data_IF_548054190085
#
_entry.id   IF_548054190085
#
_cell.length_a   1.000
_cell.length_b   1.000
_cell.length_c   1.000
_cell.angle_alpha   90.00
_cell.angle_beta   90.00
_cell.angle_gamma   90.00
#
_symmetry.space_group_name_H-M   'P 1'
#
loop_
_entity.id
_entity.type
_entity.pdbx_description
1 polymer ?
#
# COMPACT_ATOMS: atom_id res chain seq x y z
N UNK A 1 -22.90 -9.45 22.27
CA UNK A 1 -22.04 -10.31 22.22
C UNK A 1 -21.27 -10.33 21.44
N UNK A 2 -19.99 -9.83 21.17
CA UNK A 2 -19.62 -10.14 19.39
C UNK A 2 -18.10 -11.18 19.74
N UNK A 3 -18.18 -11.94 19.25
CA UNK A 3 -17.41 -12.98 19.66
C UNK A 3 -16.24 -13.07 18.07
N UNK A 4 -15.22 -13.03 18.07
CA UNK A 4 -14.44 -13.32 17.30
C UNK A 4 -13.58 -11.54 17.25
N UNK A 5 -12.75 -10.94 17.96
CA UNK A 5 -11.83 -9.97 17.83
C UNK A 5 -10.39 -11.20 17.78
N UNK A 6 -10.09 -11.75 17.05
CA UNK A 6 -8.49 -12.38 16.28
C UNK A 6 -7.86 -11.35 16.00
N UNK A 7 -6.77 -11.09 17.24
CA UNK A 7 -5.43 -10.68 17.14
C UNK A 7 -4.63 -11.69 16.17
N UNK A 8 -4.22 -10.26 14.85
CA UNK A 8 -2.87 -11.62 14.45
C UNK A 8 -1.97 -11.51 15.38
N UNK A 9 -1.93 -13.04 15.63
CA UNK A 9 -0.81 -13.61 16.56
C UNK A 9 0.36 -14.32 15.63
N UNK A 10 1.47 -13.99 16.54
CA UNK A 10 2.46 -15.02 16.13
C UNK A 10 2.35 -16.28 15.45
N UNK A 11 0.81 -16.96 15.68
CA UNK A 11 0.58 -17.57 15.62
C UNK A 11 -0.26 -17.96 13.72
N UNK A 12 -0.98 -16.89 13.37
CA UNK A 12 -1.23 -16.47 11.92
C UNK A 12 0.52 -15.90 11.35
N UNK A 13 1.24 -15.23 11.66
CA UNK A 13 2.26 -15.50 10.55
C UNK A 13 3.18 -16.76 9.82
N UNK A 14 2.94 -17.41 11.74
CA UNK A 14 3.30 -18.57 11.50
C UNK A 14 2.79 -19.94 10.65
N UNK A 15 1.60 -19.65 10.21
CA UNK A 15 0.16 -19.85 9.76
C UNK A 15 0.80 -19.99 8.18
N UNK A 16 0.51 -18.63 8.10
CA UNK A 16 1.27 -18.18 6.60
C UNK A 16 2.66 -18.83 6.28
N UNK A 17 3.59 -19.18 7.31
CA UNK A 17 5.17 -19.84 7.07
C UNK A 17 4.83 -20.78 6.57
N UNK A 18 3.94 -21.53 8.02
CA UNK A 18 3.77 -22.91 7.53
C UNK A 18 3.14 -23.48 6.52
N UNK A 19 2.12 -22.83 5.89
CA UNK A 19 1.14 -22.97 4.63
C UNK A 19 2.58 -23.45 3.41
N UNK A 20 3.64 -22.31 3.48
CA UNK A 20 4.27 -22.39 2.58
C UNK A 20 5.47 -23.06 2.80
N UNK A 21 5.59 -24.05 4.03
CA UNK A 21 6.91 -25.03 4.22
C UNK A 21 6.49 -26.44 4.36
N UNK A 22 5.14 -26.53 4.20
CA UNK A 22 4.50 -27.52 3.58
C UNK A 22 4.65 -28.04 2.26
N UNK A 23 5.89 -28.25 1.85
CA UNK A 23 6.61 -28.88 0.50
C UNK A 23 5.31 -29.75 -0.51
N UNK A 24 4.18 -30.02 -0.25
CA UNK A 24 3.32 -30.72 -0.64
C UNK A 24 1.80 -29.57 -1.16
N UNK A 25 2.12 -28.48 -0.31
CA UNK A 25 0.71 -27.61 -0.89
C UNK A 25 1.38 -26.29 -2.09
N UNK A 26 2.06 -26.42 -2.22
CA UNK A 26 2.96 -25.34 -3.10
C UNK A 26 2.36 -25.94 -4.58
N UNK A 27 3.16 -27.00 -4.96
CA UNK A 27 2.70 -27.67 -6.01
C UNK A 27 1.45 -27.77 -6.16
N UNK A 28 0.59 -27.66 -5.60
CA UNK A 28 -0.88 -28.40 -6.06
C UNK A 28 -1.42 -26.54 -6.35
N UNK A 29 -1.08 -25.51 -5.45
CA UNK A 29 -1.43 -24.05 -5.43
C UNK A 29 -1.00 -23.35 -6.97
N UNK A 30 0.27 -23.90 -6.74
CA UNK A 30 0.77 -23.55 -8.49
C UNK A 30 -0.09 -24.03 -9.82
N UNK A 31 -0.01 -25.60 -9.59
CA UNK A 31 -1.11 -26.09 -10.57
C UNK A 31 -2.08 -25.93 -10.90
N UNK A 32 -3.19 -25.22 -9.92
CA UNK A 32 -4.15 -24.60 -9.96
C UNK A 32 -4.03 -23.36 -10.64
N UNK A 33 -2.96 -22.04 -9.68
CA UNK A 33 -3.10 -21.32 -10.71
C UNK A 33 -2.19 -21.11 -12.35
N UNK A 34 -1.61 -22.25 -12.58
CA UNK A 34 -1.24 -22.82 -14.00
C UNK A 34 -2.96 -22.76 -14.80
N UNK A 35 -3.78 -23.74 -14.62
CA UNK A 35 -5.03 -24.15 -14.90
C UNK A 35 -5.75 -22.68 -14.92
N UNK A 36 -5.85 -22.19 -14.24
CA UNK A 36 -6.88 -20.75 -13.92
C UNK A 36 -6.39 -19.75 -15.43
N UNK A 37 -5.28 -19.82 -15.55
CA UNK A 37 -4.05 -18.68 -16.54
C UNK A 37 -4.05 -20.19 -17.70
N UNK A 38 -4.64 -20.94 -17.85
CA UNK A 38 -4.72 -21.84 -19.31
C UNK A 38 -6.23 -21.13 -19.81
N UNK A 39 -7.33 -20.56 -19.06
CA UNK A 39 -8.39 -20.06 -19.56
C UNK A 39 -8.15 -18.54 -20.14
N UNK A 40 -8.20 -18.41 -21.60
CA UNK A 40 -7.99 -16.90 -22.29
C UNK A 40 -8.87 -15.71 -21.58
N UNK A 41 -10.48 -16.40 -20.87
CA UNK A 41 -11.55 -15.58 -20.46
C UNK A 41 -11.28 -15.54 -19.55
N UNK A 42 -10.71 -16.25 -18.47
CA UNK A 42 -10.99 -15.41 -16.98
C UNK A 42 -11.00 -14.54 -17.02
N UNK A 43 -11.89 -13.91 -15.64
CA UNK A 43 -12.56 -12.94 -15.44
C UNK A 43 -11.39 -11.76 -14.53
N UNK A 44 -10.97 -10.81 -14.47
CA UNK A 44 -10.43 -9.93 -13.23
C UNK A 44 -10.79 -10.37 -12.45
N UNK A 45 -10.34 -10.24 -11.67
CA UNK A 45 -10.60 -10.75 -9.98
C UNK A 45 -10.04 -10.03 -8.68
N UNK A 46 -10.49 -8.82 -8.66
CA UNK A 46 -9.70 -7.85 -7.68
C UNK A 46 -9.93 -8.23 -6.49
N UNK A 47 -8.74 -8.37 -6.06
CA UNK A 47 -8.88 -8.31 -4.33
C UNK A 47 -8.17 -6.88 -3.80
N UNK A 48 -8.51 -6.55 -2.33
CA UNK A 48 -8.24 -4.96 -1.77
C UNK A 48 -8.50 -4.87 -0.54
N UNK A 49 -7.84 -4.38 0.27
CA UNK A 49 -8.29 -3.43 1.51
C UNK A 49 -9.11 -2.41 1.34
N UNK A 50 -9.90 -1.62 2.40
CA UNK A 50 -10.84 -0.57 2.37
C UNK A 50 -9.81 1.24 2.57
N UNK A 51 -9.11 0.90 1.61
CA UNK A 51 -8.03 2.40 2.06
C UNK A 51 -8.53 2.92 0.52
N UNK A 52 -7.96 4.39 0.39
CA UNK A 52 -8.10 5.19 -0.86
C UNK A 52 -6.90 4.88 -1.52
N UNK A 53 -5.73 3.99 -1.26
CA UNK A 53 -4.58 2.95 -1.98
C UNK A 53 -5.15 2.30 -3.19
N UNK A 54 -6.60 1.33 -3.24
CA UNK A 54 -6.84 0.98 -3.87
C UNK A 54 -8.23 1.79 -4.68
N UNK A 55 -8.04 3.02 -5.06
CA UNK A 55 -8.50 3.61 -6.07
C UNK A 55 -8.77 3.34 -7.11
N UNK A 56 -7.64 3.09 -7.83
CA UNK A 56 -7.26 2.68 -9.80
C UNK A 56 -7.91 1.62 -9.89
N UNK A 57 -7.74 0.33 -9.13
CA UNK A 57 -8.04 -0.80 -9.54
C UNK A 57 -10.00 -1.03 -9.05
N UNK A 58 -10.40 0.17 -7.59
CA UNK A 58 -11.91 0.10 -7.71
C UNK A 58 -12.91 0.94 -8.89
N UNK A 59 -11.97 2.28 -9.03
CA UNK A 59 -12.78 2.99 -10.11
C UNK A 59 -12.67 2.72 -11.88
N UNK A 60 -11.56 1.61 -11.61
CA UNK A 60 -11.48 0.91 -13.07
C UNK A 60 -12.69 -0.11 -13.18
N UNK A 61 -12.83 -0.85 -11.82
CA UNK A 61 -13.89 -1.73 -12.04
C UNK A 61 -15.53 -0.93 -12.06
N UNK A 62 -15.77 0.20 -11.40
CA UNK A 62 -16.55 1.29 -11.40
C UNK A 62 -17.24 1.53 -12.69
N UNK A 63 -16.42 2.02 -13.12
CA UNK A 63 -16.31 2.29 -14.68
C UNK A 63 -16.44 1.28 -15.83
N UNK A 64 -16.40 -0.05 -15.72
CA UNK A 64 -16.33 -1.05 -16.42
C UNK A 64 -15.54 -1.33 -17.50
N UNK A 65 -14.35 -1.37 -17.04
CA UNK A 65 -13.32 -1.01 -17.53
C UNK A 65 -12.45 -2.70 -17.43
N UNK A 66 -13.21 -3.68 -16.38
CA UNK A 66 -13.15 -4.61 -16.16
C UNK A 66 -13.65 -5.84 -17.05
N UNK A 67 -14.57 -5.65 -17.37
CA UNK A 67 -15.67 -6.11 -18.61
C UNK A 67 -15.35 -6.78 -19.78
N UNK A 68 -15.73 -8.10 -19.91
CA UNK A 68 -15.21 -8.62 -21.13
C UNK A 68 -16.67 -8.38 -21.82
N UNK A 69 -16.71 -8.74 -23.23
CA UNK A 69 -18.00 -8.49 -24.47
C UNK A 69 -18.69 -9.28 -23.88
N UNK A 70 -19.99 -8.59 -23.39
CA UNK A 70 -21.63 -9.38 -22.82
C UNK A 70 -20.90 -9.87 -21.71
N UNK A 71 -20.11 -9.87 -20.67
CA UNK A 71 -19.66 -10.04 -19.29
C UNK A 71 -19.33 -9.08 -18.24
N UNK A 72 -19.69 -8.60 -16.97
CA UNK A 72 -19.41 -7.97 -16.60
C UNK A 72 -18.36 -8.38 -15.81
N UNK A 73 -17.44 -7.82 -14.93
CA UNK A 73 -16.81 -8.28 -14.13
C UNK A 73 -16.91 -8.58 -12.85
N UNK A 74 -16.30 -9.02 -12.34
CA UNK A 74 -16.89 -9.87 -10.28
C UNK A 74 -16.55 -8.37 -9.81
N UNK A 75 -17.60 -8.31 -8.64
CA UNK A 75 -17.50 -7.05 -7.57
C UNK A 75 -16.01 -7.87 -6.86
N UNK A 76 -15.07 -6.27 -7.06
CA UNK A 76 -14.01 -6.59 -6.09
C UNK A 76 -13.79 -7.16 -4.64
N UNK A 77 -13.09 -7.75 -3.80
CA UNK A 77 -12.89 -9.00 -2.37
C UNK A 77 -12.50 -7.75 -2.17
N UNK A 78 -13.30 -7.51 -1.03
CA UNK A 78 -12.57 -6.54 0.18
C UNK A 78 -12.14 -7.47 1.15
N UNK A 79 -11.14 -7.43 1.77
CA UNK A 79 -10.12 -7.80 2.89
C UNK A 79 -9.91 -6.96 3.97
N UNK A 80 -10.27 -7.63 5.09
CA UNK A 80 -9.76 -6.71 6.29
C UNK A 80 -8.11 -6.84 7.09
N UNK A 81 -7.04 -7.68 6.33
CA UNK A 81 -5.89 -7.58 6.66
C UNK A 81 -4.90 -7.66 5.40
N UNK A 82 -3.88 -7.19 5.58
CA UNK A 82 -2.61 -7.49 4.18
C UNK A 82 -2.46 -8.93 4.20
N UNK A 83 -2.36 -10.23 5.62
CA UNK A 83 -1.52 -11.45 5.06
C UNK A 83 -3.41 -12.00 4.77
N UNK A 84 -4.86 -11.68 4.81
CA UNK A 84 -5.75 -12.48 4.49
C UNK A 84 -5.13 -12.38 2.26
N UNK A 85 -5.66 -10.93 2.31
CA UNK A 85 -5.20 -10.41 1.12
C UNK A 85 -3.62 -11.35 -0.17
N UNK A 86 -2.80 -10.94 0.88
CA UNK A 86 -1.83 -12.21 0.21
C UNK A 86 -2.19 -13.67 0.31
N UNK A 87 -2.96 -14.36 1.35
CA UNK A 87 -3.12 -15.32 1.14
C UNK A 87 -4.54 -15.66 -0.28
N UNK A 88 -5.01 -15.16 -0.53
CA UNK A 88 -6.00 -15.11 -1.35
C UNK A 88 -5.21 -14.85 -2.76
N UNK A 89 -4.45 -14.37 -2.57
CA UNK A 89 -3.79 -14.21 -3.66
C UNK A 89 -2.98 -15.73 -4.22
N UNK A 90 -2.23 -15.55 -3.22
CA UNK A 90 -1.19 -17.11 -3.41
C UNK A 90 -2.34 -18.26 -3.93
N UNK A 91 -3.39 -18.13 -2.98
CA UNK A 91 -4.71 -19.09 -3.72
C UNK A 91 -5.49 -19.09 -5.03
N UNK A 92 -5.24 -17.98 -5.62
CA UNK A 92 -5.82 -17.84 -6.68
C UNK A 92 -7.25 -17.53 -6.74
N UNK A 93 -7.78 -16.94 -5.71
CA UNK A 93 -9.26 -16.77 -5.51
C UNK A 93 -9.26 -14.96 -6.08
N UNK A 94 -8.24 -14.11 -6.11
CA UNK A 94 -8.22 -12.92 -7.04
C UNK A 94 -6.64 -12.98 -7.26
N UNK A 95 -6.47 -12.02 -8.86
CA UNK A 95 -5.70 -12.06 -9.57
C UNK A 95 -5.10 -11.08 -10.26
N UNK A 96 -5.73 -10.25 -9.14
CA UNK A 96 -5.23 -8.64 -9.36
C UNK A 96 -5.57 -7.72 -7.70
N UNK A 97 -4.20 -7.38 -7.24
CA UNK A 97 -4.04 -6.83 -6.26
C UNK A 97 -3.39 -5.62 -6.23
N UNK A 98 -3.75 -4.68 -5.05
CA UNK A 98 -2.94 -3.98 -4.81
C UNK A 98 -2.21 -4.34 -3.41
N UNK A 99 -0.92 -4.03 -3.56
CA UNK A 99 0.27 -4.75 -2.49
C UNK A 99 1.11 -3.67 -1.92
N UNK A 100 1.11 -3.95 -0.50
CA UNK A 100 2.74 -2.87 -0.29
C UNK A 100 3.58 -3.71 -0.58
N UNK A 101 4.07 -2.86 -1.16
CA UNK A 101 5.55 -2.64 -2.18
C UNK A 101 6.72 -3.64 -1.13
N UNK A 102 6.76 -3.44 -0.01
CA UNK A 102 7.66 -4.34 0.81
C UNK A 102 7.76 -5.54 0.71
N UNK A 103 6.33 -5.98 0.92
CA UNK A 103 5.36 -7.59 0.69
C UNK A 103 5.69 -8.50 -0.17
N UNK A 104 5.75 -7.34 -1.43
CA UNK A 104 6.26 -7.61 -2.36
C UNK A 104 8.04 -8.54 -3.14
N UNK A 105 8.94 -7.78 -2.51
CA UNK A 105 10.17 -8.48 -2.16
C UNK A 105 10.24 -9.74 -1.12
N UNK A 106 9.29 -9.67 -0.11
CA UNK A 106 8.66 -10.51 1.06
C UNK A 106 8.53 -12.46 -0.22
N UNK A 107 7.28 -11.98 -0.76
CA UNK A 107 6.97 -12.51 -1.57
C UNK A 107 7.33 -13.04 -2.47
N UNK A 108 8.33 -12.37 -3.14
CA UNK A 108 9.11 -13.10 -4.27
C UNK A 108 10.79 -14.01 -3.88
N UNK A 109 11.28 -13.22 -2.55
CA UNK A 109 12.33 -13.60 -2.27
C UNK A 109 12.75 -14.86 -1.46
N UNK A 110 11.59 -14.52 -0.18
CA UNK A 110 11.12 -15.74 1.00
C UNK A 110 10.03 -16.23 0.20
N UNK A 111 8.80 -16.42 -0.04
CA UNK A 111 7.75 -17.29 -0.62
C UNK A 111 8.16 -17.67 -1.81
N UNK A 112 8.55 -17.44 -2.69
CA UNK A 112 9.25 -17.72 -3.74
C UNK A 112 8.13 -17.66 -4.66
N UNK A 113 7.08 -16.76 -4.49
CA UNK A 113 5.68 -16.83 -5.67
C UNK A 113 6.02 -16.27 -6.53
N UNK A 114 5.55 -16.65 -7.95
CA UNK A 114 5.97 -16.73 -9.21
C UNK A 114 4.71 -15.30 -9.68
N UNK A 115 5.16 -14.03 -9.14
CA UNK A 115 4.05 -12.96 -9.38
C UNK A 115 5.26 -11.91 -9.31
N UNK A 116 4.98 -10.83 -9.98
CA UNK A 116 5.58 -9.50 -10.45
C UNK A 116 4.70 -8.48 -10.29
N UNK A 117 5.30 -7.17 -9.89
CA UNK A 117 5.17 -5.53 -9.71
C UNK A 117 4.68 -5.25 -11.48
N UNK A 118 3.31 -4.76 -11.48
CA UNK A 118 3.23 -4.59 -12.79
C UNK A 118 2.75 -2.83 -13.07
N UNK A 119 2.25 -2.37 -12.07
CA UNK A 119 2.27 -0.91 -12.00
C UNK A 119 2.62 -0.32 -10.53
N UNK A 120 2.65 1.37 -10.43
CA UNK A 120 2.56 1.54 -8.92
C UNK A 120 1.32 1.51 -9.14
N UNK A 121 0.77 1.80 -7.75
CA UNK A 121 -0.89 1.92 -7.73
C UNK A 121 -1.21 3.51 -7.52
N UNK A 122 -0.72 3.79 -6.77
CA UNK A 122 -0.36 5.50 -5.87
C UNK A 122 0.89 5.87 -5.34
N UNK A 123 1.37 6.81 -5.29
CA UNK A 123 2.34 7.63 -4.66
C UNK A 123 1.93 8.39 -3.01
N UNK A 124 2.58 8.18 -2.27
CA UNK A 124 2.01 8.95 -0.54
C UNK A 124 1.20 8.42 0.11
N UNK A 125 0.11 8.73 0.28
CA UNK A 125 -1.30 8.16 0.63
C UNK A 125 -0.89 7.94 2.17
N UNK A 126 -0.48 8.10 2.84
CA UNK A 126 0.10 7.21 4.47
C UNK A 126 0.59 8.81 5.38
N UNK A 127 0.17 8.88 6.59
CA UNK A 127 0.44 9.95 7.85
C UNK A 127 1.17 8.79 9.47
N UNK A 128 1.35 9.51 10.00
CA UNK A 128 1.88 9.07 11.37
C UNK A 128 0.66 10.30 12.04
N UNK A 129 -0.36 9.50 12.86
CA UNK A 129 -1.38 10.03 13.61
C UNK A 129 -0.77 9.31 15.09
N UNK A 130 -0.90 10.58 15.54
CA UNK A 130 -0.57 10.38 17.08
C UNK A 130 -1.62 10.86 17.83
N UNK A 131 -1.75 10.69 19.39
CA UNK A 131 -2.82 11.45 20.17
C UNK A 131 -2.07 12.85 19.93
N UNK A 132 -3.43 13.56 20.41
CA UNK A 132 -3.55 14.97 20.32
C UNK A 132 -2.23 15.87 21.49
N UNK A 133 -1.73 15.44 22.11
CA UNK A 133 -0.63 15.92 22.91
C UNK A 133 0.77 15.72 23.02
N UNK A 134 0.63 14.57 21.62
CA UNK A 134 2.13 14.51 21.43
C UNK A 134 2.47 15.42 20.09
N UNK A 135 3.20 16.21 19.97
CA UNK A 135 3.43 17.49 19.09
C UNK A 135 5.26 16.78 18.26
N UNK A 136 5.82 16.26 19.18
CA UNK A 136 7.25 15.66 18.46
C UNK A 136 7.86 14.18 18.40
N UNK A 137 8.03 13.76 17.79
CA UNK A 137 8.32 12.64 17.52
C UNK A 137 9.22 11.59 18.58
N UNK A 138 10.15 12.39 18.79
CA UNK A 138 10.83 12.29 20.54
C UNK A 138 9.61 11.57 21.81
N UNK A 139 8.79 12.52 21.84
CA UNK A 139 7.99 12.15 22.67
C UNK A 139 6.87 10.89 22.96
N UNK A 140 7.70 9.78 21.85
CA UNK A 140 7.06 8.72 21.67
C UNK A 140 8.05 7.57 22.27
N UNK A 141 9.20 8.27 23.19
CA UNK A 141 10.34 7.23 23.89
C UNK A 141 9.20 6.86 24.68
N UNK A 142 9.57 5.18 24.64
CA UNK A 142 8.66 4.51 26.12
C UNK A 142 7.34 3.99 25.67
N UNK A 143 6.92 4.61 24.08
CA UNK A 143 5.55 4.52 23.87
C UNK A 143 5.48 3.36 22.94
N UNK A 144 4.25 3.14 22.65
CA UNK A 144 3.13 1.98 21.28
C UNK A 144 2.82 2.73 20.04
N UNK A 145 3.26 2.21 19.07
CA UNK A 145 2.82 2.69 17.98
C UNK A 145 2.51 1.16 16.60
N UNK A 146 1.33 1.77 16.42
CA UNK A 146 1.09 0.52 15.23
C UNK A 146 1.47 0.77 13.71
N UNK A 147 2.07 -0.38 12.93
CA UNK A 147 1.97 -0.34 12.10
C UNK A 147 1.39 -1.37 10.70
N UNK A 148 0.46 -1.22 9.96
CA UNK A 148 0.01 -2.18 9.46
C UNK A 148 0.73 -3.34 9.20
N UNK A 149 1.87 -3.58 8.83
CA UNK A 149 2.27 -4.93 8.85
C UNK A 149 3.98 -4.49 8.76
N UNK A 150 4.68 -5.94 9.16
CA UNK A 150 6.18 -6.03 9.09
C UNK A 150 6.89 -5.25 7.83
N UNK A 151 6.19 -5.79 6.80
CA UNK A 151 6.97 -5.69 5.72
C UNK A 151 6.10 -4.36 4.84
N UNK A 152 6.43 -3.05 5.70
CA UNK A 152 5.35 -2.29 5.08
C UNK A 152 6.45 -0.95 4.97
N UNK A 153 5.98 0.39 3.82
CA UNK A 153 7.01 1.15 4.07
C UNK A 153 6.48 2.08 4.77
N UNK A 154 5.37 1.96 6.00
CA UNK A 154 5.00 2.62 6.57
C UNK A 154 6.07 1.99 8.10
N UNK A 155 6.43 0.81 7.99
CA UNK A 155 7.17 0.15 9.26
C UNK A 155 8.88 1.07 9.15
N UNK A 156 8.98 0.78 7.07
CA UNK A 156 10.60 1.59 7.00
C UNK A 156 10.76 2.92 7.14
N UNK A 157 9.53 3.60 6.39
CA UNK A 157 9.60 5.19 7.33
C UNK A 157 9.47 5.64 8.83
N UNK A 158 8.35 4.84 9.22
CA UNK A 158 8.52 5.08 11.12
C UNK A 158 9.92 4.99 11.33
N UNK A 159 10.42 3.69 11.31
CA UNK A 159 11.83 4.00 11.11
C UNK A 159 12.59 4.73 11.22
N UNK A 160 12.78 5.21 9.70
CA UNK A 160 13.65 6.70 9.92
C UNK A 160 13.20 7.90 10.63
N UNK A 161 11.72 8.07 10.52
CA UNK A 161 11.87 9.18 11.38
C UNK A 161 12.18 8.67 12.94
N UNK A 162 12.31 7.83 13.75
CA UNK A 162 12.49 7.53 14.69
C UNK A 162 14.19 7.37 15.20
N UNK A 163 14.99 6.98 13.87
CA UNK A 163 16.10 7.41 14.18
C UNK A 163 16.77 8.66 13.89
N UNK A 164 16.16 9.48 13.53
CA UNK A 164 16.30 10.49 13.13
C UNK A 164 15.76 11.84 14.36
N UNK A 165 14.52 11.32 15.32
CA UNK A 165 14.54 11.96 16.48
C UNK A 165 15.30 11.07 17.64
N UNK A 166 16.13 10.10 17.49
CA UNK A 166 17.36 9.48 18.55
C UNK A 166 17.05 8.41 19.18
N UNK A 167 15.35 8.10 18.70
CA UNK A 167 14.67 6.87 19.57
C UNK A 167 15.46 5.41 18.29
N UNK A 168 14.76 4.12 19.53
CA UNK A 168 14.84 2.76 18.48
C UNK A 168 13.53 2.66 18.63
N UNK A 169 13.23 1.62 17.14
CA UNK A 169 12.58 0.55 17.54
C UNK A 169 12.68 -0.91 18.09
N UNK A 170 11.57 -0.81 18.79
CA UNK A 170 11.65 -2.59 19.54
C UNK A 170 10.15 -2.99 19.21
N UNK A 171 10.93 -4.77 19.30
CA UNK A 171 9.32 -5.40 19.21
C UNK A 171 8.70 -6.12 20.58
N UNK A 172 9.56 -5.77 21.40
CA UNK A 172 9.14 -6.06 22.78
C UNK A 172 8.49 -4.23 23.49
N UNK A 173 8.74 -4.49 24.70
CA UNK A 173 7.89 -3.54 25.66
C UNK A 173 9.50 -2.51 25.76
N UNK A 174 8.67 -1.67 25.24
CA UNK A 174 9.48 0.16 25.00
C UNK A 174 10.27 0.16 26.48
N UNK A 175 11.27 0.62 26.60
CA UNK A 175 12.05 1.45 27.49
C UNK A 175 12.52 2.88 27.15
N UNK A 176 13.01 3.86 27.90
CA UNK A 176 13.50 4.94 27.20
C UNK A 176 14.58 5.08 26.46
N UNK A 177 13.99 5.74 25.35
CA UNK A 177 14.28 6.19 24.18
C UNK A 177 13.98 4.95 23.11
N UNK A 178 13.38 3.82 23.16
CA UNK A 178 12.63 3.37 22.49
C UNK A 178 11.49 3.29 21.96
N UNK A 179 11.15 2.78 21.39
CA UNK A 179 9.22 3.15 21.04
C UNK A 179 9.23 1.04 20.37
N UNK A 180 7.76 0.68 21.16
CA UNK A 180 7.41 -0.16 20.59
C UNK A 180 6.71 -0.55 19.52
N UNK A 181 6.77 -0.98 18.24
CA UNK A 181 6.50 -1.29 17.55
C UNK A 181 5.29 -2.62 17.43
N UNK A 182 4.11 -2.36 16.94
CA UNK A 182 2.75 -3.67 16.85
C UNK A 182 2.33 -3.42 15.76
N UNK A 183 2.07 -5.03 14.69
CA UNK A 183 1.39 -4.77 13.80
C UNK A 183 0.20 -4.91 14.48
N UNK A 184 -1.30 -4.25 13.62
CA UNK A 184 -2.43 -4.46 13.89
C UNK A 184 -3.23 -3.41 12.52
N UNK A 185 -4.59 -4.37 12.19
CA UNK A 185 -4.83 -4.20 11.24
C UNK A 185 -5.24 -2.59 10.96
N UNK A 186 -5.34 -1.92 10.05
CA UNK A 186 -5.63 -0.29 9.74
C UNK A 186 -7.02 0.25 10.76
N UNK A 187 -7.88 -0.79 10.14
CA UNK A 187 -9.63 -0.49 11.03
C UNK A 187 -9.98 -0.42 12.71
N UNK A 188 -8.60 -1.05 13.48
CA UNK A 188 -8.59 -1.19 14.17
C UNK A 188 -7.60 0.13 15.37
N UNK A 189 -6.99 0.66 14.24
CA UNK A 189 -5.92 1.46 14.50
C UNK A 189 -6.47 2.60 15.43
N UNK A 190 -7.54 3.41 14.91
CA UNK A 190 -8.37 4.01 15.46
C UNK A 190 -9.18 3.84 16.64
N UNK A 191 -9.85 3.08 16.88
CA UNK A 191 -10.25 2.47 18.31
C UNK A 191 -8.98 2.40 19.01
N UNK A 192 -7.96 1.80 18.50
CA UNK A 192 -6.96 2.10 19.36
C UNK A 192 -6.29 2.53 19.90
N UNK A 193 -5.96 3.75 19.20
CA UNK A 193 -6.02 5.25 19.91
C UNK A 193 -6.68 5.83 20.65
N UNK A 194 -7.74 6.06 20.26
CA UNK A 194 -8.72 6.70 21.06
C UNK A 194 -8.92 5.56 22.43
N UNK A 195 -8.81 4.76 22.68
CA UNK A 195 -8.57 3.64 24.27
C UNK A 195 -7.12 3.71 24.65
N UNK A 196 -6.69 4.63 24.01
CA UNK A 196 -4.83 4.81 24.38
C UNK A 196 -4.34 3.48 24.67
N UNK A 197 -4.80 2.09 24.04
CA UNK A 197 -3.76 0.87 23.92
C UNK A 197 -2.37 1.38 22.75
N UNK A 198 -2.83 2.25 22.07
CA UNK A 198 -2.09 2.57 21.64
C UNK A 198 -1.29 4.42 21.66
N UNK A 199 -0.23 4.99 21.30
CA UNK A 199 0.32 6.20 21.28
C UNK A 199 -0.04 7.31 19.95
N UNK A 200 0.17 6.13 19.03
CA UNK A 200 0.09 6.60 17.68
C UNK A 200 0.15 5.62 16.45
N UNK A 201 0.03 6.10 15.27
CA UNK A 201 -0.54 4.78 14.47
C UNK A 201 0.31 5.27 13.09
N UNK A 202 1.32 4.43 12.22
CA UNK A 202 1.82 5.48 11.00
C UNK A 202 0.65 4.48 10.15
N UNK A 203 -0.27 4.45 9.00
CA UNK A 203 -0.69 3.69 8.00
C UNK A 203 -1.30 4.60 6.84
N UNK A 204 -2.08 3.78 6.47
CA UNK A 204 -2.37 4.30 4.59
C UNK A 204 -3.68 5.48 5.07
N UNK A 205 -4.56 5.73 3.52
CA UNK A 205 -5.61 6.86 4.58
C UNK A 205 -6.95 5.69 3.96
N UNK A 206 -7.48 6.07 4.15
CA UNK A 206 -7.81 7.29 5.24
C UNK A 206 -8.41 7.66 6.86
N UNK A 207 -7.12 6.52 7.21
CA UNK A 207 -7.97 6.04 8.42
C UNK A 207 -7.30 7.44 9.42
N UNK A 208 -5.71 8.23 9.23
CA UNK A 208 -5.18 9.51 9.21
C UNK A 208 -6.33 10.20 9.19
N UNK A 209 -7.03 10.80 8.34
CA UNK A 209 -7.95 11.53 7.77
C UNK A 209 -9.82 11.27 8.89
N UNK A 210 -9.65 10.11 9.19
CA UNK A 210 -10.53 10.02 9.98
C UNK A 210 -10.36 10.04 11.58
N UNK A 211 -9.18 9.94 12.13
CA UNK A 211 -8.44 10.32 13.30
C UNK A 211 -8.37 12.10 13.29
N UNK A 212 -8.02 12.58 12.38
CA UNK A 212 -8.03 14.22 12.38
C UNK A 212 -9.55 14.79 12.54
N UNK A 213 -10.86 14.44 11.44
CA UNK A 213 -12.10 14.51 11.53
C UNK A 213 -12.90 14.32 12.95
N UNK A 214 -12.64 13.41 13.48
CA UNK A 214 -13.13 12.67 14.90
C UNK A 214 -12.17 13.87 15.79
N UNK A 215 -11.38 13.97 15.74
CA UNK A 215 -10.38 15.07 16.78
C UNK A 215 -10.07 14.15 18.47
N UNK A 216 -9.70 12.76 17.62
CA UNK A 216 -9.21 11.74 18.39
C UNK A 216 -7.59 11.34 18.28
N UNK A 217 -6.96 12.23 17.30
CA UNK A 217 -5.63 12.14 16.86
C UNK A 217 -5.59 13.34 15.85
N UNK A 218 -3.82 13.46 15.77
CA UNK A 218 -3.65 14.71 15.06
C UNK A 218 -2.49 13.98 13.67
N UNK A 219 -2.10 14.77 12.94
CA UNK A 219 -1.06 14.22 11.97
C UNK A 219 0.14 14.77 12.61
N UNK A 220 1.63 13.60 12.64
CA UNK A 220 2.45 14.40 13.57
C UNK A 220 3.70 14.55 12.43
N UNK A 221 3.35 13.30 11.44
CA UNK A 221 4.17 13.69 9.88
C UNK A 221 3.35 12.69 8.53
N UNK A 222 3.39 13.29 7.67
CA UNK A 222 3.14 12.81 6.52
C UNK A 222 4.07 11.91 5.96
N UNK A 223 3.87 10.58 5.06
CA UNK A 223 5.12 10.12 4.70
C UNK A 223 5.70 10.48 3.31
N UNK A 224 4.77 10.79 2.55
CA UNK A 224 5.53 11.37 1.56
C UNK A 224 6.28 12.72 1.64
N UNK A 225 5.97 13.65 2.93
CA UNK A 225 6.86 14.38 3.87
C UNK A 225 8.51 13.73 4.05
N UNK A 226 8.49 13.04 4.21
CA UNK A 226 9.60 11.86 4.59
C UNK A 226 9.92 11.24 3.35
N UNK A 227 9.80 10.79 2.61
CA UNK A 227 10.13 9.89 1.04
C UNK A 227 8.83 10.58 0.11
N UNK A 228 10.10 11.42 -0.87
CA UNK A 228 9.12 12.10 -1.20
C UNK A 228 8.61 11.21 -2.91
N UNK A 229 7.26 11.45 -3.08
CA UNK A 229 6.23 10.80 -3.78
C UNK A 229 6.63 9.24 -3.90
N UNK A 230 7.00 8.56 -2.72
CA UNK A 230 7.14 6.90 -2.44
C UNK A 230 5.77 6.35 -2.72
N UNK A 231 6.21 5.05 -3.19
CA UNK A 231 5.23 4.45 -3.93
C UNK A 231 4.61 3.69 -2.36
N UNK A 232 3.42 3.46 -1.88
CA UNK A 232 2.97 2.86 -0.78
C UNK A 232 2.58 1.41 -0.74
N UNK A 233 1.31 1.06 -1.86
CA UNK A 233 0.91 -0.13 -2.87
C UNK A 233 1.60 0.34 -4.24
N UNK A 234 1.62 -1.17 -5.04
CA UNK A 234 1.80 -1.27 -6.17
C UNK A 234 0.35 -2.57 -6.79
N UNK A 235 0.49 -2.43 -8.30
CA UNK A 235 -0.32 -3.24 -8.06
C UNK A 235 0.49 -5.09 -9.19
N UNK A 236 -0.05 -5.63 -8.35
CA UNK A 236 0.54 -7.39 -8.51
C UNK A 236 -0.51 -8.13 -9.04
N UNK A 237 0.56 -8.87 -10.68
CA UNK A 237 -0.25 -9.78 -10.69
C UNK A 237 0.54 -10.90 -10.59
N UNK A 238 -0.10 -12.20 -11.26
CA UNK A 238 0.95 -13.90 -11.60
C UNK A 238 1.51 -13.86 -12.66
N UNK A 239 2.86 -14.30 -12.56
CA UNK A 239 3.81 -14.34 -13.82
C UNK A 239 2.71 -15.11 -15.05
N UNK A 240 2.31 -16.21 -14.30
CA UNK A 240 1.55 -16.90 -15.48
C UNK A 240 0.35 -16.36 -16.36
N UNK A 241 -0.35 -15.14 -15.61
CA UNK A 241 -1.21 -14.62 -16.35
C UNK A 241 -0.33 -13.44 -17.45
N UNK A 242 0.62 -13.13 -16.83
CA UNK A 242 1.82 -12.31 -18.05
C UNK A 242 2.21 -13.23 -19.08
N UNK A 243 2.37 -13.78 -18.84
CA UNK A 243 3.66 -14.67 -19.99
C UNK A 243 2.11 -15.45 -21.13
N UNK A 244 1.44 -16.08 -20.16
CA UNK A 244 0.48 -16.40 -20.52
C UNK A 244 -0.79 -15.69 -21.68
N UNK A 245 -1.36 -15.17 -21.31
CA UNK A 245 -2.51 -13.71 -21.29
C UNK A 245 -1.93 -12.63 -21.90
N UNK A 246 -1.01 -12.33 -22.43
CA UNK A 246 -0.34 -10.97 -22.51
C UNK A 246 -1.41 -9.55 -23.10
N UNK A 247 -2.61 -9.91 -23.97
CA UNK A 247 -3.52 -9.22 -23.84
C UNK A 247 -4.70 -8.87 -22.47
N UNK A 248 -4.70 -9.96 -22.60
CA UNK A 248 -5.62 -10.00 -21.09
C UNK A 248 -4.92 -9.17 -20.23
N UNK A 249 -3.54 -9.07 -19.42
CA UNK A 249 -2.75 -8.49 -18.58
C UNK A 249 -2.52 -7.14 -19.19
N UNK A 250 -2.29 -6.57 -20.39
CA UNK A 250 -2.32 -5.54 -21.21
C UNK A 250 -3.95 -4.70 -21.07
N UNK A 251 -5.20 -5.58 -21.48
CA UNK A 251 -6.42 -4.58 -21.10
C UNK A 251 -6.52 -4.57 -19.60
N UNK A 252 -6.10 -5.19 -18.59
CA UNK A 252 -5.96 -4.99 -17.38
C UNK A 252 -5.17 -3.67 -16.97
N UNK A 253 -3.92 -3.53 -17.19
CA UNK A 253 -3.08 -2.76 -16.90
C UNK A 253 -3.20 -1.23 -17.47
N UNK A 254 -3.78 -1.26 -18.83
CA UNK A 254 -4.87 0.07 -19.36
C UNK A 254 -5.87 0.44 -18.44
N UNK A 255 -6.41 -0.60 -18.04
CA UNK A 255 -7.84 -0.26 -17.15
C UNK A 255 -7.34 0.33 -15.99
N UNK A 256 -6.21 0.30 -15.25
CA UNK A 256 -5.92 0.70 -13.74
C UNK A 256 -5.37 1.79 -14.33
N UNK A 257 -4.26 2.16 -15.31
CA UNK A 257 -3.62 3.30 -15.56
C UNK A 257 -4.76 4.60 -16.40
N UNK A 258 -5.72 4.14 -17.27
CA UNK A 258 -6.49 4.76 -17.26
C UNK A 258 -7.45 5.66 -16.17
N UNK A 259 -7.39 4.49 -15.18
CA UNK A 259 -8.28 5.22 -13.82
C UNK A 259 -7.46 5.79 -12.96
N UNK A 260 -5.89 6.23 -12.92
CA UNK A 260 -5.07 6.49 -12.45
C UNK A 260 -5.53 7.67 -13.00
N UNK A 261 -5.19 8.14 -14.24
CA UNK A 261 -5.28 9.81 -14.82
C UNK A 261 -6.79 9.71 -14.87
N UNK A 262 -7.57 8.94 -14.75
CA UNK A 262 -9.13 10.02 -14.52
C UNK A 262 -9.03 10.55 -12.59
N UNK A 263 -8.78 9.60 -12.12
CA UNK A 263 -8.78 10.38 -10.32
C UNK A 263 -8.12 11.47 -10.30
N UNK A 264 -6.78 12.03 -10.77
CA UNK A 264 -6.39 12.78 -11.24
C UNK A 264 -6.93 14.38 -11.27
N UNK A 265 -7.89 14.10 -12.52
CA UNK A 265 -8.62 15.05 -12.22
C UNK A 265 -10.39 15.00 -12.16
N UNK A 266 -10.86 14.02 -11.32
CA UNK A 266 -11.85 13.70 -10.90
C UNK A 266 -11.62 13.14 -9.50
N UNK A 267 -11.18 13.79 -8.31
CA UNK A 267 -10.88 13.38 -7.39
C UNK A 267 -12.21 13.05 -6.48
N UNK A 268 -12.54 14.34 -6.23
CA UNK A 268 -14.03 14.27 -5.51
C UNK A 268 -15.42 13.36 -5.78
N UNK A 269 -14.92 13.12 -7.42
CA UNK A 269 -15.89 12.43 -7.84
C UNK A 269 -15.74 10.67 -7.01
N UNK A 270 -14.13 10.23 -7.34
CA UNK A 270 -13.46 9.47 -6.67
C UNK A 270 -14.01 9.45 -5.59
N UNK A 271 -13.71 10.62 -4.24
CA UNK A 271 -14.23 10.03 -2.92
C UNK A 271 -15.82 9.20 -3.12
N UNK A 272 -17.07 10.28 -3.47
CA UNK A 272 -17.65 9.61 -3.81
C UNK A 272 -18.45 8.61 -4.42
N UNK A 273 -17.43 7.54 -5.43
CA UNK A 273 -17.85 6.74 -5.85
C UNK A 273 -17.27 5.45 -5.02
N UNK A 274 -15.90 5.99 -4.45
CA UNK A 274 -15.47 4.55 -3.17
C UNK A 274 -16.34 4.78 -2.09
N UNK A 275 -16.96 5.32 -1.70
CA UNK A 275 -17.56 5.82 -0.12
C UNK A 275 -18.47 5.10 0.43
N UNK A 276 -19.33 4.39 1.24
CA UNK A 276 -19.97 3.53 2.17
C UNK A 276 -21.41 4.15 1.67
N UNK A 277 -21.59 5.34 0.58
CA UNK A 277 -22.82 5.75 -0.03
C UNK A 277 -22.71 5.70 -1.58
N UNK A 278 -21.78 5.66 -1.88
CA UNK A 278 -21.56 5.10 -3.38
C UNK A 278 -22.31 3.99 -3.63
N UNK A 279 -22.11 3.88 -5.07
CA UNK A 279 -23.27 2.53 -5.45
C UNK A 279 -22.44 1.38 -5.62
N UNK A 280 -21.40 1.16 -5.40
CA UNK A 280 -20.33 0.33 -4.80
C UNK A 280 -20.40 -0.46 -3.59
N UNK A 281 -20.45 0.61 -2.73
CA UNK A 281 -20.14 0.50 -1.52
C UNK A 281 -18.87 -0.22 -0.96
N UNK A 282 -17.64 0.63 -1.86
CA UNK A 282 -16.56 -0.19 -1.47
C UNK A 282 -15.50 0.28 -0.23
N UNK A 283 -16.25 0.94 0.44
CA UNK A 283 -15.39 1.32 1.44
C UNK A 283 -16.56 1.50 2.77
N UNK A 284 -16.18 1.47 3.98
CA UNK A 284 -16.61 1.69 4.82
C UNK A 284 -17.02 3.37 5.54
N UNK A 285 -15.85 4.05 4.51
CA UNK A 285 -16.07 5.34 4.82
C UNK A 285 -16.62 6.55 4.38
N UNK A 286 -16.95 7.68 4.87
CA UNK A 286 -18.08 8.92 4.05
C UNK A 286 -17.13 9.34 2.68
N UNK A 287 -17.65 10.04 1.85
CA UNK A 287 -17.33 10.14 1.32
C UNK A 287 -16.83 11.70 1.60
N UNK A 288 -16.92 12.27 2.82
CA UNK A 288 -16.54 13.59 3.30
C UNK A 288 -14.82 13.14 3.99
N UNK A 289 -14.68 12.34 4.62
CA UNK A 289 -13.66 11.34 4.91
C UNK A 289 -12.52 11.36 3.84
N UNK A 290 -12.73 10.56 2.92
CA UNK A 290 -12.38 10.29 1.71
C UNK A 290 -12.27 11.68 0.69
N UNK A 291 -12.65 12.64 0.93
CA UNK A 291 -12.68 13.92 0.30
C UNK A 291 -11.42 14.92 0.81
N UNK A 292 -11.25 14.38 2.31
CA UNK A 292 -10.21 15.00 3.23
C UNK A 292 -8.93 14.93 2.45
N UNK A 293 -8.61 13.89 2.12
CA UNK A 293 -7.63 12.82 1.65
C UNK A 293 -7.48 13.20 0.13
N UNK A 294 -8.14 13.14 -0.52
CA UNK A 294 -8.01 13.06 -2.56
C UNK A 294 -8.43 14.71 -2.59
N UNK A 295 -8.62 15.08 -2.03
CA UNK A 295 -8.79 17.11 -2.53
C UNK A 295 -8.66 17.52 -0.81
N UNK A 296 -7.67 17.92 -0.21
CA UNK A 296 -7.57 18.82 1.15
C UNK A 296 -8.08 19.94 0.64
N UNK A 297 -8.38 20.87 1.49
CA UNK A 297 -8.78 22.24 1.47
C UNK A 297 -7.19 22.63 1.57
N UNK A 298 -6.98 23.95 1.07
CA UNK A 298 -5.89 25.12 1.62
C UNK A 298 -5.51 25.30 2.92
N UNK A 299 -6.84 25.40 3.51
CA UNK A 299 -6.44 25.45 4.72
C UNK A 299 -6.36 24.65 5.50
N UNK A 300 -6.52 23.15 5.40
CA UNK A 300 -5.77 21.82 5.87
C UNK A 300 -4.68 22.57 5.77
N UNK A 301 -3.77 22.35 4.49
CA UNK A 301 -2.68 21.95 3.78
C UNK A 301 -2.11 23.13 5.19
N UNK A 302 -2.52 24.61 4.84
CA UNK A 302 -1.83 25.49 5.50
C UNK A 302 -1.86 25.18 7.10
N UNK A 303 -2.74 24.43 8.00
CA UNK A 303 -2.77 24.36 9.06
C UNK A 303 -1.91 22.86 9.56
N UNK A 304 -1.38 21.71 8.64
CA UNK A 304 -0.31 21.06 8.66
C UNK A 304 0.87 21.88 8.58
N UNK A 305 1.11 22.67 7.90
CA UNK A 305 2.73 23.22 7.60
C UNK A 305 2.55 24.22 9.10
N UNK A 306 1.80 24.69 9.20
CA UNK A 306 1.80 25.23 10.72
C UNK A 306 2.22 24.28 12.14
N UNK A 307 1.38 23.35 11.81
CA UNK A 307 1.63 22.17 12.84
C UNK A 307 3.22 21.48 12.65
N UNK A 308 3.59 21.86 12.02
CA UNK A 308 5.07 20.89 11.25
C UNK A 308 4.68 19.65 10.61
N UNK A 309 3.69 19.30 10.82
CA UNK A 309 2.91 17.64 10.01
C UNK A 309 3.98 18.01 8.56
N UNK A 310 3.85 18.84 8.06
CA UNK A 310 4.59 19.33 6.80
C UNK A 310 5.68 20.28 7.02
N UNK A 311 7.36 19.05 6.98
CA UNK A 311 8.45 20.35 6.93
C UNK A 311 8.79 20.86 5.41
N UNK A 312 8.95 20.30 4.10
CA UNK A 312 9.12 20.18 2.90
C UNK A 312 7.74 20.79 1.88
N UNK A 313 7.65 21.93 2.57
CA UNK A 313 6.07 22.38 1.54
C UNK A 313 6.58 23.18 0.22
N UNK A 314 7.91 23.02 -0.39
CA UNK A 314 8.26 23.46 -1.39
C UNK A 314 8.51 22.00 -2.08
N UNK A 315 8.24 20.82 -1.55
CA UNK A 315 8.08 20.20 -2.57
C UNK A 315 7.07 19.60 -3.46
N UNK A 316 5.85 20.34 -2.71
CA UNK A 316 4.14 20.19 -3.40
C UNK A 316 3.63 18.84 -3.84
N UNK A 317 3.75 18.76 -2.59
CA UNK A 317 3.33 17.00 -2.04
C UNK A 317 1.87 16.87 -1.94
N UNK A 318 1.01 16.26 -3.25
CA UNK A 318 -0.35 15.90 -2.70
C UNK A 318 -0.38 14.81 -1.58
N UNK A 319 -1.22 14.48 -0.75
CA UNK A 319 -1.77 14.09 0.00
C UNK A 319 -1.87 12.85 -0.20
N UNK A 320 -1.92 12.14 -1.40
CA UNK A 320 -2.15 11.25 -2.37
C UNK A 320 -2.19 11.36 -3.98
N UNK A 321 -1.41 10.82 -4.15
CA UNK A 321 -1.11 10.93 -5.98
C UNK A 321 -1.46 9.84 -7.16
N UNK A 322 -1.79 9.78 -7.65
CA UNK A 322 -1.58 8.44 -8.72
C UNK A 322 -1.03 8.58 -9.90
N UNK A 323 0.22 7.82 -10.01
CA UNK A 323 1.08 7.96 -10.93
C UNK A 323 1.41 6.06 -11.40
N UNK A 324 1.84 5.56 -12.57
CA UNK A 324 1.95 4.08 -12.76
C UNK A 324 3.13 3.35 -12.45
N UNK A 325 4.03 4.45 -13.10
CA UNK A 325 5.61 4.07 -13.06
C UNK A 325 6.18 3.58 -12.17
N UNK A 326 7.05 2.06 -12.29
CA UNK A 326 7.59 1.83 -11.01
C UNK A 326 9.26 1.87 -11.03
N UNK A 327 9.62 3.10 -10.52
CA UNK A 327 10.80 3.55 -11.04
C UNK A 327 11.98 2.58 -9.79
N UNK A 328 12.97 2.26 -10.85
CA UNK A 328 13.69 1.20 -10.40
C UNK A 328 14.37 1.29 -9.30
N UNK A 329 15.01 2.96 -9.04
CA UNK A 329 15.65 3.56 -7.92
C UNK A 329 14.43 3.35 -6.54
N UNK A 330 13.57 3.57 -6.52
CA UNK A 330 12.89 3.17 -5.84
C UNK A 330 12.93 1.86 -5.41
N UNK A 331 12.86 0.42 -5.69
CA UNK A 331 13.09 -0.77 -5.46
C UNK A 331 14.47 -0.95 -4.77
N UNK A 332 15.48 -0.37 -5.52
CA UNK A 332 16.80 -0.47 -5.12
C UNK A 332 16.79 0.53 -3.51
N UNK A 333 16.51 1.62 -3.13
CA UNK A 333 16.65 2.16 -1.94
C UNK A 333 15.50 1.80 -1.23
N UNK A 334 14.38 0.99 -1.52
CA UNK A 334 13.34 -0.23 -0.39
C UNK A 334 14.79 -1.04 -0.26
N UNK A 335 14.69 -1.49 -1.42
CA UNK A 335 15.59 -2.97 -0.37
C UNK A 335 17.10 -2.40 0.52
N UNK A 336 17.92 -1.61 0.41
CA UNK A 336 18.67 -1.46 0.84
C UNK A 336 18.02 -0.84 2.91
N UNK A 337 16.91 -0.21 2.69
CA UNK A 337 16.47 0.14 3.65
C UNK A 337 15.60 -0.96 4.93
N UNK A 338 15.11 -1.68 4.24
CA UNK A 338 14.29 -3.14 4.58
C UNK A 338 15.53 -3.86 5.04
N UNK A 339 16.94 -3.93 4.41
CA UNK A 339 18.21 -4.33 5.13
C UNK A 339 18.37 -3.57 6.87
N UNK A 340 18.17 -2.73 7.17
CA UNK A 340 18.27 -1.74 8.01
C UNK A 340 16.92 -1.12 9.10
N UNK A 341 16.03 -2.61 8.70
CA UNK A 341 15.08 -2.05 9.47
C UNK A 341 14.24 -3.26 10.22
N UNK A 342 13.66 -3.20 11.90
CA UNK A 342 13.18 -4.05 12.54
C UNK A 342 12.43 -4.63 12.09
N UNK A 343 12.52 -5.84 11.73
CA UNK A 343 11.17 -6.95 11.15
C UNK A 343 10.74 -8.38 11.73
N UNK A 344 10.25 -8.35 12.33
CA UNK A 344 9.90 -9.84 13.45
C UNK A 344 9.27 -10.65 12.66
N UNK A 345 10.15 -12.15 12.69
CA UNK A 345 9.97 -13.40 12.42
C UNK A 345 11.65 -13.12 11.48
N UNK A 346 11.29 -14.32 10.58
CA UNK A 346 12.72 -14.87 9.37
C UNK A 346 12.16 -13.49 8.26
N UNK A 347 13.73 -13.05 7.98
CA UNK A 347 13.71 -12.20 7.32
C UNK A 347 15.24 -11.94 6.76
N UNK A 348 15.83 -13.68 6.74
CA UNK A 348 17.38 -13.84 6.57
C UNK A 348 17.17 -13.66 4.68
N UNK A 349 16.43 -13.71 4.25
CA UNK A 349 16.76 -13.72 2.64
C UNK A 349 17.04 -12.48 2.23
N UNK A 350 16.71 -11.21 3.24
CA UNK A 350 17.36 -9.48 3.07
C UNK A 350 19.15 -9.98 3.28
N UNK A 351 19.65 -10.74 4.02
CA UNK A 351 20.85 -10.71 3.78
C UNK A 351 21.91 -11.17 2.70
N UNK A 352 20.91 -12.00 1.99
CA UNK A 352 21.63 -12.08 0.34
C UNK A 352 20.87 -11.54 -0.98
N UNK A 353 20.10 -10.31 -0.29
CA UNK A 353 19.43 -9.75 -1.85
C UNK A 353 20.33 -8.56 -1.87
N UNK A 354 20.56 -8.50 -3.49
CA UNK A 354 20.85 -7.82 -4.09
C UNK A 354 20.21 -6.72 -4.54
N UNK A 355 20.50 -5.43 -3.46
CA UNK A 355 19.25 -4.33 -4.48
C UNK A 355 18.96 -3.90 -5.80
N UNK A 356 20.53 -4.09 -6.43
CA UNK A 356 20.25 -3.25 -7.54
C UNK A 356 19.88 -4.65 -8.42
N UNK A 357 19.47 -5.42 -8.37
CA UNK A 357 18.98 -6.53 -8.77
C UNK A 357 17.31 -6.87 -8.48
N UNK A 358 16.93 -6.03 -7.88
CA UNK A 358 15.32 -5.96 -7.26
C UNK A 358 14.48 -5.80 -8.10
N UNK A 359 14.47 -4.28 -8.81
CA UNK A 359 13.42 -3.78 -10.02
C UNK A 359 13.61 -4.54 -11.25
N UNK A 360 14.79 -5.45 -11.29
CA UNK A 360 14.90 -6.35 -12.89
C UNK A 360 13.94 -7.55 -12.60
N UNK A 361 14.31 -8.29 -11.44
CA UNK A 361 13.56 -9.40 -10.76
C UNK A 361 12.23 -9.48 -10.28
N UNK A 362 12.17 -8.08 -9.84
CA UNK A 362 10.49 -7.81 -9.15
C UNK A 362 9.51 -7.35 -9.91
N UNK A 363 9.70 -6.30 -11.66
CA UNK A 363 9.00 -5.92 -12.15
C UNK A 363 8.64 -6.42 -13.01
N UNK A 364 7.18 -6.00 -13.81
CA UNK A 364 7.07 -6.03 -15.28
C UNK A 364 6.94 -5.08 -16.03
N UNK A 365 7.44 -4.35 -16.48
CA UNK A 365 7.06 -2.79 -17.06
C UNK A 365 6.67 -2.82 -18.25
N UNK A 366 6.57 -4.04 -19.48
CA UNK A 366 6.07 -4.46 -20.36
C UNK A 366 4.67 -3.43 -20.89
N UNK A 367 3.75 -4.05 -19.89
CA UNK A 367 2.61 -3.67 -20.00
C UNK A 367 2.40 -1.70 -19.59
N UNK A 368 2.82 -1.52 -18.34
CA UNK A 368 2.67 0.14 -18.03
C UNK A 368 3.11 1.15 -18.82
N UNK A 369 4.17 0.65 -19.20
CA UNK A 369 4.78 1.89 -20.19
C UNK A 369 4.12 1.80 -21.92
N UNK A 370 3.56 0.38 -22.22
CA UNK A 370 2.42 0.65 -23.18
C UNK A 370 1.08 1.65 -22.68
N UNK A 371 0.87 1.39 -21.87
CA UNK A 371 -0.62 2.34 -20.81
C UNK A 371 -0.24 3.65 -21.03
N UNK A 372 0.91 3.93 -20.31
CA UNK A 372 1.69 5.51 -20.26
C UNK A 372 1.60 5.80 -21.39
N UNK A 373 2.02 5.23 -22.78
CA UNK A 373 2.02 5.92 -23.82
C UNK A 373 0.12 5.93 -24.41
N UNK A 374 -0.20 5.19 -23.93
CA UNK A 374 -1.64 5.43 -24.44
C UNK A 374 -2.84 6.48 -23.90
N UNK A 375 -1.76 6.23 -22.28
CA UNK A 375 -2.75 8.17 -21.80
C UNK A 375 -1.75 9.23 -21.90
N UNK A 376 -0.99 9.37 -23.39
CA UNK A 376 -0.55 10.77 -23.57
C UNK A 376 1.04 10.80 -22.91
N UNK A 377 1.77 9.97 -22.40
CA UNK A 377 2.75 9.97 -21.76
C UNK A 377 3.16 10.21 -20.54
N UNK A 378 4.37 10.37 -19.82
CA UNK A 378 3.79 10.45 -18.20
C UNK A 378 3.65 11.93 -17.25
N UNK A 379 3.58 13.14 -18.70
CA UNK A 379 3.24 14.36 -18.76
C UNK A 379 1.60 14.48 -18.03
N UNK A 380 0.84 13.37 -18.86
CA UNK A 380 -0.74 12.83 -17.90
C UNK A 380 -0.68 12.94 -16.97
N UNK A 381 0.73 12.04 -16.09
CA UNK A 381 0.89 12.17 -15.04
C UNK A 381 1.52 13.22 -13.71
N UNK A 382 1.63 14.36 -14.17
CA UNK A 382 2.33 15.27 -14.02
C UNK A 382 3.68 15.33 -14.12
N UNK A 383 4.30 14.46 -14.18
CA UNK A 383 5.50 13.88 -14.26
C UNK A 383 6.24 14.53 -15.78
N UNK A 384 7.66 14.67 -16.03
CA UNK A 384 8.51 15.26 -17.06
C UNK A 384 8.69 14.17 -17.84
N UNK A 385 8.20 14.42 -19.31
CA UNK A 385 7.95 13.70 -20.79
C UNK A 385 9.60 12.53 -20.68
N UNK A 386 9.33 11.79 -20.91
CA UNK A 386 10.51 10.60 -20.96
C UNK A 386 11.37 10.17 -19.09
N UNK A 387 10.72 10.63 -18.49
CA UNK A 387 11.39 10.71 -16.90
C UNK A 387 11.22 9.14 -16.29
N UNK A 388 11.82 8.06 -17.14
CA UNK A 388 11.66 6.64 -16.28
C UNK A 388 12.73 6.28 -15.22
N UNK A 389 13.29 7.08 -15.06
CA UNK A 389 14.60 7.35 -13.84
C UNK A 389 14.02 8.55 -12.67
N UNK A 390 14.24 7.97 -11.69
CA UNK A 390 14.60 9.54 -10.35
C UNK A 390 15.46 8.68 -9.44
N UNK A 391 16.03 9.99 -9.07
CA UNK A 391 16.83 9.90 -7.50
C UNK A 391 15.95 9.99 -6.79
N UNK A 392 15.93 8.65 -5.45
CA UNK A 392 14.88 8.80 -4.23
C UNK A 392 15.48 10.00 -3.47
N UNK A 393 14.30 11.00 -3.04
CA UNK A 393 14.79 12.07 -1.84
C UNK A 393 14.37 11.54 -0.65
N UNK A 394 14.69 11.35 0.38
CA UNK A 394 14.37 11.19 1.71
C UNK A 394 15.09 11.71 2.87
N UNK A 395 14.04 12.71 3.60
CA UNK A 395 14.26 13.68 4.18
C UNK A 395 13.54 13.55 5.67
N UNK A 396 13.75 12.65 6.77
CA UNK A 396 13.20 12.27 8.06
C UNK A 396 12.53 13.94 8.65
#
# INVERSE_FOLDING_TARGET
>A
MCVMCDNFSRRDFLKLTAVLTAGTALPLIMQQQARAADEPDAPVRVGYLPVTDAAPLLVAHAQGRFDQPGKPADKPVMFRSWSQLTEAFIAGQVNVIHMLAPVTLWARYQAKLPAKVVAWNHTNGSALTVLPEITDARQLSGKIVAIPFWYSIHNVIMQQLLREAGLKAVTGTAGQGEVQLVVMSPADMVPALVSRKISGFIVAEPFNALAESHQVGRILRFTGDIWKNHACCVVMMHESDLNNRPEWSQQVTDAIVDAQHWIRSNRSQTATLLSRDGPNHYTPHTAEVLNQVLQPSAGMESGWIADHAIHHPDWHQSRIDFQPWPYAGYFTRLAELLKQTVIEGDHSFLQDLQPQNVSAELTDNRYVLNSIRKAGGMSAFGLADDNYQRTEVISP
#
